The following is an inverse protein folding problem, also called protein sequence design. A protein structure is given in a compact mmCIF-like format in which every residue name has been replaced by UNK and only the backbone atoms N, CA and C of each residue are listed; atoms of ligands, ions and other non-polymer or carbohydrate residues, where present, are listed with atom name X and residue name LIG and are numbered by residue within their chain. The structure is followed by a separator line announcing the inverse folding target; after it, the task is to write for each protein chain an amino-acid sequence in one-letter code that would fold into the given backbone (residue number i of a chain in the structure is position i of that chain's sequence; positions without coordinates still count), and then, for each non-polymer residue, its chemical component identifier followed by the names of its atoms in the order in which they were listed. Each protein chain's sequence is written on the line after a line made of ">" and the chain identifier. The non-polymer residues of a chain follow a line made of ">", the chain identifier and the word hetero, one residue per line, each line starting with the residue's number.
data_IF_345517967011
#
_entry.id   IF_345517967011
#
_cell.length_a   1.000
_cell.length_b   1.000
_cell.length_c   1.000
_cell.angle_alpha   90.00
_cell.angle_beta   90.00
_cell.angle_gamma   90.00
#
_symmetry.space_group_name_H-M   'P 1'
#
loop_
_entity.id
_entity.type
_entity.pdbx_description
1 polymer ?
#
# COMPACT_ATOMS: atom_id res chain seq x y z
N UNK A 1 -17.49 -25.37 -16.48
CA UNK A 1 -16.79 -24.34 -15.85
C UNK A 1 -17.08 -25.42 -14.66
N UNK A 2 -16.12 -26.08 -13.88
CA UNK A 2 -16.08 -26.80 -12.70
C UNK A 2 -15.27 -26.06 -11.90
N UNK A 3 -14.66 -25.95 -10.62
CA UNK A 3 -13.69 -25.51 -9.86
C UNK A 3 -12.28 -26.45 -10.53
N UNK A 4 -11.85 -27.50 -10.98
CA UNK A 4 -10.52 -27.76 -11.90
C UNK A 4 -10.45 -26.63 -12.98
N UNK A 5 -11.45 -26.67 -13.77
CA UNK A 5 -11.23 -26.15 -14.89
C UNK A 5 -11.04 -24.77 -14.53
N UNK A 6 -11.66 -23.93 -13.50
CA UNK A 6 -11.05 -22.66 -12.78
C UNK A 6 -9.73 -22.69 -12.88
N UNK A 7 -9.24 -23.43 -11.59
CA UNK A 7 -7.90 -23.94 -11.24
C UNK A 7 -6.78 -23.39 -12.38
N UNK A 8 -7.13 -24.26 -13.29
CA UNK A 8 -6.25 -25.04 -14.73
C UNK A 8 -6.16 -23.38 -15.16
N UNK A 9 -7.09 -22.52 -15.58
CA UNK A 9 -7.11 -21.44 -16.38
C UNK A 9 -6.14 -20.34 -15.76
N UNK A 10 -6.43 -20.28 -13.88
CA UNK A 10 -5.78 -19.52 -13.16
C UNK A 10 -3.70 -20.29 -13.36
N UNK A 11 -3.53 -21.17 -13.35
CA UNK A 11 -2.24 -21.45 -13.75
C UNK A 11 -1.91 -21.54 -14.94
N UNK A 12 -2.84 -21.37 -16.54
CA UNK A 12 -2.50 -20.81 -17.28
C UNK A 12 -2.04 -19.21 -17.85
N UNK A 13 -2.70 -18.30 -17.07
CA UNK A 13 -2.44 -17.05 -16.53
C UNK A 13 -1.31 -17.30 -15.65
N UNK A 14 -1.02 -18.23 -14.85
CA UNK A 14 -0.04 -17.15 -14.02
C UNK A 14 1.64 -18.00 -15.02
N UNK A 15 1.30 -18.87 -16.15
CA UNK A 15 2.65 -19.78 -16.78
C UNK A 15 2.67 -18.66 -18.08
N UNK A 16 1.81 -18.14 -18.19
CA UNK A 16 2.16 -16.69 -19.64
C UNK A 16 2.85 -15.79 -19.22
N UNK A 17 2.54 -15.19 -17.96
CA UNK A 17 2.59 -14.14 -17.47
C UNK A 17 3.78 -13.84 -17.00
N UNK A 18 4.32 -15.63 -16.43
CA UNK A 18 5.50 -15.84 -16.08
C UNK A 18 7.22 -15.91 -16.86
N UNK A 19 6.63 -16.06 -18.16
CA UNK A 19 7.51 -15.46 -19.33
C UNK A 19 7.71 -13.87 -19.16
N UNK A 20 7.37 -13.50 -18.78
CA UNK A 20 7.69 -11.99 -19.28
C UNK A 20 7.96 -11.35 -17.69
N UNK A 21 7.36 -11.37 -17.25
CA UNK A 21 6.99 -11.04 -15.33
C UNK A 21 7.37 -12.36 -14.19
N UNK A 22 8.59 -13.00 -14.19
CA UNK A 22 8.59 -13.71 -13.30
C UNK A 22 8.11 -13.15 -11.59
N UNK A 23 7.32 -14.28 -10.51
CA UNK A 23 7.23 -13.95 -9.63
C UNK A 23 5.69 -12.99 -9.69
N UNK A 24 5.11 -12.85 -10.56
CA UNK A 24 4.11 -11.32 -10.84
C UNK A 24 2.78 -11.95 -10.09
N UNK A 25 2.95 -13.34 -9.92
CA UNK A 25 1.37 -13.77 -9.64
C UNK A 25 1.73 -14.64 -8.44
N UNK A 26 1.60 -14.57 -7.29
CA UNK A 26 1.49 -15.50 -5.88
C UNK A 26 1.17 -16.58 -6.34
N UNK A 27 1.41 -17.81 -5.35
CA UNK A 27 0.48 -18.94 -5.35
C UNK A 27 -0.61 -18.81 -4.34
N UNK A 28 -1.56 -19.44 -4.81
CA UNK A 28 -3.20 -19.04 -4.14
C UNK A 28 -3.21 -20.77 -3.18
N UNK A 29 -3.13 -20.46 -1.98
CA UNK A 29 -2.77 -21.48 -0.77
C UNK A 29 -3.92 -22.15 -0.04
N UNK A 30 -5.14 -21.52 -0.60
CA UNK A 30 -6.79 -21.44 -0.25
C UNK A 30 -7.08 -22.66 -1.58
N UNK A 31 -7.88 -23.36 -1.14
CA UNK A 31 -8.40 -24.77 -2.01
C UNK A 31 -9.76 -24.11 -2.75
N UNK A 32 -9.95 -24.60 -3.71
CA UNK A 32 -10.79 -24.64 -4.52
C UNK A 32 -11.99 -25.17 -3.83
N UNK A 33 -13.51 -25.15 -3.78
CA UNK A 33 -14.61 -25.83 -3.44
C UNK A 33 -14.01 -27.48 -4.14
N UNK A 34 -14.81 -28.67 -4.12
CA UNK A 34 -14.80 -29.53 -4.80
C UNK A 34 -16.03 -29.73 -5.35
N UNK A 35 -16.79 -28.84 -5.81
CA UNK A 35 -17.75 -29.33 -6.29
C UNK A 35 -18.82 -27.67 -5.99
N UNK A 36 -19.31 -27.74 -6.87
CA UNK A 36 -20.68 -26.19 -6.55
C UNK A 36 -22.04 -26.72 -6.02
N UNK A 37 -21.87 -27.36 -5.15
CA UNK A 37 -23.44 -27.56 -4.76
C UNK A 37 -24.31 -27.27 -3.78
N UNK A 38 -23.38 -26.15 -3.11
CA UNK A 38 -23.68 -26.12 -1.75
C UNK A 38 -23.69 -24.53 -1.21
N UNK A 39 -23.77 -23.93 -0.22
CA UNK A 39 -23.66 -22.66 0.50
C UNK A 39 -21.90 -22.56 1.10
N UNK A 40 -21.11 -23.29 1.33
CA UNK A 40 -20.53 -23.76 1.74
C UNK A 40 -19.22 -23.54 0.09
N UNK A 41 -19.64 -24.01 -0.29
CA UNK A 41 -18.99 -24.14 -1.66
C UNK A 41 -18.68 -22.88 -2.45
N UNK A 42 -19.95 -21.87 -2.26
CA UNK A 42 -19.81 -21.08 -2.61
C UNK A 42 -19.28 -19.38 -1.50
N UNK A 43 -19.65 -19.74 -0.08
CA UNK A 43 -18.79 -19.03 0.55
C UNK A 43 -16.77 -19.32 -0.01
N UNK A 44 -16.13 -20.93 -0.14
CA UNK A 44 -15.07 -21.17 -0.14
C UNK A 44 -14.57 -20.41 -1.84
N UNK A 45 -15.86 -20.54 -3.07
CA UNK A 45 -15.15 -19.59 -4.55
C UNK A 45 -15.35 -18.16 -4.00
N UNK A 46 -16.11 -17.78 -2.99
CA UNK A 46 -15.71 -16.15 -3.07
C UNK A 46 -14.26 -15.55 -2.24
N UNK A 47 -14.11 -16.38 -1.29
CA UNK A 47 -12.85 -16.01 -0.37
C UNK A 47 -11.58 -16.74 -1.40
N UNK A 48 -11.89 -17.81 -2.08
CA UNK A 48 -10.61 -18.16 -3.25
C UNK A 48 -10.58 -16.57 -4.41
N UNK A 49 -11.84 -16.24 -5.07
CA UNK A 49 -12.00 -15.55 -5.90
C UNK A 49 -11.28 -13.73 -5.64
N UNK A 50 -11.50 -13.84 -4.21
CA UNK A 50 -10.53 -12.43 -3.54
C UNK A 50 -9.58 -12.61 -3.33
N UNK A 51 -9.03 -13.83 -2.88
CA UNK A 51 -7.67 -14.52 -3.19
C UNK A 51 -6.80 -13.73 -4.55
N UNK A 52 -7.52 -14.86 -5.46
CA UNK A 52 -7.04 -14.39 -6.87
C UNK A 52 -6.89 -12.46 -7.09
N UNK A 53 -8.32 -12.38 -7.12
CA UNK A 53 -7.89 -10.54 -7.79
C UNK A 53 -7.72 -9.77 -6.83
N UNK A 54 -7.43 -9.79 -5.53
CA UNK A 54 -7.01 -8.65 -4.72
C UNK A 54 -5.73 -8.79 -4.12
N UNK A 55 -5.34 -10.68 -4.18
CA UNK A 55 -4.08 -10.93 -3.42
C UNK A 55 -2.83 -10.78 -4.92
N UNK A 56 -3.46 -12.44 -5.16
CA UNK A 56 -2.20 -13.57 -5.62
C UNK A 56 -2.47 -12.93 -7.23
N UNK A 57 -2.87 -12.30 -7.99
CA UNK A 57 -3.04 -11.65 -9.29
C UNK A 57 -3.55 -10.21 -9.65
N UNK A 58 -3.80 -9.53 -7.81
CA UNK A 58 -3.88 -8.03 -8.11
C UNK A 58 -3.00 -7.01 -9.22
N UNK A 59 -2.34 -7.06 -9.48
CA UNK A 59 -1.75 -6.65 -10.56
C UNK A 59 -1.54 -5.95 -11.92
N UNK A 60 -0.79 -7.83 -11.80
CA UNK A 60 -1.38 -8.51 -13.44
C UNK A 60 -2.51 -8.44 -13.94
N UNK A 61 -3.31 -9.10 -13.10
CA UNK A 61 -4.61 -8.96 -13.74
C UNK A 61 -5.62 -7.30 -13.84
N UNK A 62 -5.67 -6.83 -12.68
CA UNK A 62 -6.04 -5.37 -13.25
C UNK A 62 -5.19 -4.28 -14.28
N UNK A 63 -3.87 -4.74 -14.91
CA UNK A 63 -3.03 -4.36 -15.87
C UNK A 63 -3.68 -4.74 -17.33
N UNK A 64 -4.33 -6.64 -17.10
CA UNK A 64 -4.45 -7.30 -18.04
C UNK A 64 -5.95 -7.37 -18.88
N UNK A 65 -6.38 -6.43 -17.60
CA UNK A 65 -8.26 -7.01 -17.86
C UNK A 65 -8.28 -5.15 -18.25
N UNK A 66 -7.12 -3.90 -18.55
CA UNK A 66 -7.32 -3.08 -19.41
C UNK A 66 -6.74 -2.96 -20.79
N UNK A 67 -6.50 -4.18 -21.33
CA UNK A 67 -6.23 -4.35 -22.73
C UNK A 67 -7.09 -5.05 -23.21
N UNK A 68 -6.95 -4.90 -24.64
CA UNK A 68 -8.06 -5.94 -25.58
C UNK A 68 -7.79 -7.42 -25.28
N UNK A 69 -8.56 -8.14 -25.57
CA UNK A 69 -10.08 -8.04 -25.99
C UNK A 69 -10.87 -7.28 -24.73
N UNK A 70 -10.42 -7.69 -23.11
CA UNK A 70 -11.24 -6.79 -22.53
C UNK A 70 -10.82 -5.11 -22.05
N UNK A 71 -12.33 -4.78 -21.82
CA UNK A 71 -12.75 -3.35 -21.58
C UNK A 71 -12.40 -2.65 -20.53
N UNK A 72 -11.71 -1.22 -20.84
CA UNK A 72 -11.42 -0.58 -19.39
C UNK A 72 -11.94 -0.10 -17.90
N UNK A 73 -13.40 -1.54 -18.03
CA UNK A 73 -14.05 -1.21 -17.27
C UNK A 73 -14.80 -2.17 -16.47
N UNK A 74 -13.99 -3.55 -16.60
CA UNK A 74 -14.25 -4.98 -15.69
C UNK A 74 -14.53 -4.44 -14.23
N UNK A 75 -15.83 -4.13 -13.62
CA UNK A 75 -15.75 -3.93 -12.22
C UNK A 75 -15.65 -5.28 -11.72
N UNK A 76 -14.93 -5.99 -11.78
CA UNK A 76 -15.24 -7.63 -11.12
C UNK A 76 -14.56 -7.50 -9.68
N UNK A 77 -13.35 -6.90 -9.69
CA UNK A 77 -12.67 -6.57 -8.15
C UNK A 77 -13.64 -5.88 -7.52
N UNK A 78 -14.31 -5.33 -7.84
CA UNK A 78 -15.58 -4.53 -6.30
C UNK A 78 -16.00 -5.11 -6.28
N UNK A 79 -16.72 -6.04 -6.99
CA UNK A 79 -18.03 -7.12 -7.11
C UNK A 79 -17.48 -8.61 -6.17
N UNK A 80 -16.32 -8.80 -6.19
CA UNK A 80 -15.72 -10.15 -5.47
C UNK A 80 -15.31 -9.43 -3.83
N UNK A 81 -14.79 -8.03 -3.94
CA UNK A 81 -14.36 -7.40 -2.76
C UNK A 81 -15.85 -7.20 -1.83
N UNK A 82 -17.20 -7.33 -2.29
CA UNK A 82 -18.22 -6.45 -1.61
C UNK A 82 -18.64 -8.16 -1.15
N UNK A 83 -19.04 -8.95 -2.45
CA UNK A 83 -19.31 -10.63 -1.82
C UNK A 83 -18.74 -11.30 -0.78
N UNK A 84 -17.14 -10.72 -0.59
CA UNK A 84 -16.00 -11.10 0.52
C UNK A 84 -16.49 -11.06 1.78
N UNK A 85 -16.44 -9.11 1.87
CA UNK A 85 -17.35 -8.80 3.14
C UNK A 85 -18.44 -9.14 3.14
N UNK A 86 -19.76 -9.37 2.33
CA UNK A 86 -20.71 -9.82 2.52
C UNK A 86 -20.87 -11.48 3.42
N UNK A 87 -19.54 -12.30 3.00
CA UNK A 87 -19.71 -13.57 3.32
C UNK A 87 -18.91 -13.81 4.66
N UNK A 88 -18.11 -12.26 4.78
CA UNK A 88 -16.95 -12.97 6.14
C UNK A 88 -16.69 -11.69 7.26
N UNK A 89 -17.79 -10.91 7.04
CA UNK A 89 -18.07 -9.92 8.10
C UNK A 89 -19.35 -9.72 8.79
N UNK A 90 -19.16 -9.61 9.85
CA UNK A 90 -20.48 -9.22 10.57
C UNK A 90 -21.47 -7.58 10.24
N UNK A 91 -22.40 -7.52 9.60
CA UNK A 91 -22.84 -6.62 8.54
C UNK A 91 -23.42 -5.74 10.25
N UNK A 92 -23.47 -4.94 10.18
CA UNK A 92 -24.47 -3.96 10.51
C UNK A 92 -25.49 -2.85 9.85
N UNK A 93 -26.68 -3.00 9.91
CA UNK A 93 -27.59 -2.26 9.57
C UNK A 93 -27.84 -0.98 9.62
N UNK A 94 -27.30 -0.84 11.07
CA UNK A 94 -27.06 1.04 11.41
C UNK A 94 -26.00 1.91 10.29
N UNK A 95 -25.30 0.95 9.28
CA UNK A 95 -24.41 1.71 9.29
C UNK A 95 -24.49 1.85 7.83
N UNK A 96 -24.40 2.89 7.27
CA UNK A 96 -24.61 3.20 5.87
C UNK A 96 -23.53 2.53 4.59
N UNK A 97 -22.85 2.46 5.31
CA UNK A 97 -22.10 1.35 3.87
C UNK A 97 -22.34 -0.53 4.04
N UNK A 98 -22.39 -0.46 5.31
CA UNK A 98 -22.96 -2.26 5.70
C UNK A 98 -24.47 -2.39 4.55
N UNK A 99 -25.12 -1.32 4.97
CA UNK A 99 -26.60 -1.06 3.72
C UNK A 99 -26.31 -1.43 2.50
N UNK A 100 -25.49 -0.40 2.21
CA UNK A 100 -24.50 -0.39 0.46
C UNK A 100 -24.60 -1.80 -0.16
N UNK A 101 -23.42 -2.69 0.97
CA UNK A 101 -22.69 -3.90 0.84
C UNK A 101 -24.37 -4.86 0.63
N UNK A 102 -25.31 -5.12 1.82
CA UNK A 102 -26.23 -5.38 1.97
C UNK A 102 -26.78 -5.32 0.30
N UNK A 103 -27.18 -3.93 -0.08
CA UNK A 103 -27.76 -3.62 -1.61
C UNK A 103 -27.42 -4.29 -2.61
N UNK A 104 -26.41 -4.26 -2.27
CA UNK A 104 -25.03 -4.85 -3.99
C UNK A 104 -26.01 -6.02 -3.74
N UNK A 105 -25.44 -7.26 -2.88
CA UNK A 105 -25.54 -8.63 -2.66
C UNK A 105 -26.72 -8.61 -2.97
N UNK A 106 -27.58 -8.15 -2.30
CA UNK A 106 -28.84 -8.83 -2.53
C UNK A 106 -29.44 -8.52 -4.53
N UNK A 107 -29.29 -7.00 -4.68
CA UNK A 107 -29.01 -7.46 -6.94
C UNK A 107 -28.31 -8.64 -7.18
N UNK A 108 -27.22 -8.98 -6.65
CA UNK A 108 -25.63 -9.83 -7.12
C UNK A 108 -26.85 -11.13 -7.04
N UNK A 109 -26.84 -11.11 -6.16
CA UNK A 109 -27.87 -12.69 -5.83
C UNK A 109 -29.33 -13.00 -6.61
N UNK A 110 -29.84 -11.52 -7.20
CA UNK A 110 -30.84 -12.11 -7.79
C UNK A 110 -30.37 -12.33 -9.04
N UNK A 111 -29.70 -11.86 -9.52
CA UNK A 111 -29.02 -11.78 -10.94
C UNK A 111 -28.36 -13.45 -10.78
N UNK A 112 -27.68 -13.72 -10.19
CA UNK A 112 -27.31 -15.17 -10.01
C UNK A 112 -27.91 -16.44 -10.15
N UNK A 113 -28.99 -15.95 -8.98
CA UNK A 113 -30.26 -17.29 -8.93
C UNK A 113 -31.97 -16.90 -8.90
N UNK A 114 -31.63 -15.65 -8.95
CA UNK A 114 -33.39 -15.48 -9.76
C UNK A 114 -34.02 -14.95 -7.87
N UNK A 115 -33.17 -14.95 -6.94
CA UNK A 115 -33.71 -14.55 -5.57
C UNK A 115 -32.64 -13.27 -4.42
N UNK A 116 -33.39 -12.58 -3.73
CA UNK A 116 -32.77 -11.34 -2.75
C UNK A 116 -31.52 -12.16 -1.75
N UNK A 117 -31.84 -13.55 -1.65
CA UNK A 117 -31.28 -14.23 -0.39
C UNK A 117 -31.01 -15.37 -0.77
N UNK A 118 -30.23 -16.48 -1.43
CA UNK A 118 -30.27 -17.84 -1.36
C UNK A 118 -30.97 -18.45 -0.50
N UNK A 119 -31.40 -19.31 -0.24
CA UNK A 119 -32.10 -20.41 0.69
C UNK A 119 -32.15 -21.77 0.35
N UNK A 120 -31.85 -22.27 -0.99
CA UNK A 120 -31.90 -23.69 -1.33
C UNK A 120 -30.32 -24.35 -1.82
N UNK A 121 -30.35 -25.01 -1.94
CA UNK A 121 -28.84 -25.84 -2.44
C UNK A 121 -28.38 -25.20 -3.87
N UNK A 122 -29.73 -25.60 -4.69
CA UNK A 122 -29.69 -24.87 -5.83
C UNK A 122 -29.73 -23.19 -6.17
N UNK A 123 -30.35 -22.67 -4.82
CA UNK A 123 -29.55 -21.15 -5.44
C UNK A 123 -28.45 -20.93 -5.25
N UNK A 124 -27.94 -21.97 -4.25
CA UNK A 124 -26.06 -21.59 -3.98
C UNK A 124 -25.10 -21.94 -5.52
N UNK A 125 -25.89 -23.31 -5.93
CA UNK A 125 -25.48 -23.52 -6.94
C UNK A 125 -25.35 -22.98 -8.07
N UNK A 126 -26.38 -22.18 -8.40
CA UNK A 126 -27.00 -21.46 -9.11
C UNK A 126 -25.67 -19.75 -9.04
N UNK A 127 -25.72 -19.49 -7.85
CA UNK A 127 -24.21 -18.94 -7.00
C UNK A 127 -23.09 -18.88 -7.88
N UNK A 128 -22.82 -20.05 -7.41
CA UNK A 128 -21.52 -20.77 -7.85
C UNK A 128 -20.78 -20.71 -9.29
N UNK A 129 -22.24 -20.70 -10.47
CA UNK A 129 -21.84 -21.47 -11.93
C UNK A 129 -22.00 -20.42 -12.49
N UNK A 130 -22.61 -19.22 -11.32
CA UNK A 130 -22.39 -17.72 -11.96
C UNK A 130 -21.44 -16.79 -11.94
N UNK A 131 -20.87 -17.08 -11.07
CA UNK A 131 -20.01 -16.79 -10.28
C UNK A 131 -18.69 -17.08 -10.87
N UNK A 132 -18.44 -18.34 -11.37
CA UNK A 132 -17.31 -19.12 -12.09
C UNK A 132 -17.70 -19.15 -13.07
N UNK A 133 -18.45 -18.63 -13.39
CA UNK A 133 -18.44 -17.95 -15.19
C UNK A 133 -17.98 -16.70 -15.55
N UNK A 134 -18.22 -15.57 -14.98
CA UNK A 134 -17.68 -14.52 -14.73
C UNK A 134 -16.18 -14.31 -14.44
N UNK A 135 -15.67 -15.33 -13.57
CA UNK A 135 -13.98 -16.05 -13.85
C UNK A 135 -13.37 -16.34 -14.88
N UNK A 136 -14.54 -17.57 -15.41
CA UNK A 136 -13.64 -17.86 -16.78
C UNK A 136 -13.82 -16.25 -17.93
N UNK A 137 -14.80 -15.59 -17.89
CA UNK A 137 -14.62 -14.69 -18.94
C UNK A 137 -13.39 -13.64 -18.97
N UNK A 138 -13.01 -13.43 -17.32
CA UNK A 138 -12.29 -12.40 -16.56
C UNK A 138 -10.65 -13.27 -17.01
N UNK A 139 -10.63 -14.47 -16.68
CA UNK A 139 -9.21 -15.23 -17.05
C UNK A 139 -8.71 -15.31 -18.40
N UNK A 140 -10.04 -15.77 -19.42
CA UNK A 140 -9.58 -16.00 -20.48
C UNK A 140 -9.36 -14.53 -21.36
N UNK A 141 -10.29 -13.59 -21.05
CA UNK A 141 -9.39 -12.59 -21.63
C UNK A 141 -7.99 -11.62 -20.99
N UNK A 142 -7.90 -12.22 -19.89
CA UNK A 142 -6.95 -12.06 -19.69
C UNK A 142 -5.58 -12.82 -19.76
N UNK A 143 -6.02 -14.01 -20.24
CA UNK A 143 -4.80 -15.19 -21.10
C UNK A 143 -4.90 -14.48 -22.23
N UNK A 144 -5.55 -14.32 -23.14
CA UNK A 144 -5.65 -13.49 -24.97
C UNK A 144 -4.91 -11.94 -24.43
N UNK A 145 -4.96 -11.07 -23.34
CA UNK A 145 -4.37 -10.12 -23.85
C UNK A 145 -2.93 -10.38 -23.33
N UNK A 146 -2.19 -11.53 -22.89
CA UNK A 146 -1.14 -11.87 -22.85
C UNK A 146 -0.60 -11.93 -23.70
N UNK A 147 -1.04 -12.00 -25.25
CA UNK A 147 -0.63 -12.22 -26.34
C UNK A 147 -0.39 -11.03 -26.63
N UNK A 148 -0.71 -9.50 -26.29
CA UNK A 148 0.03 -8.33 -26.31
C UNK A 148 1.36 -7.92 -26.04
N UNK A 149 1.16 -8.82 -24.77
CA UNK A 149 2.53 -8.78 -24.35
C UNK A 149 4.01 -9.63 -25.36
N UNK A 150 3.61 -10.64 -25.98
CA UNK A 150 4.27 -11.16 -26.94
C UNK A 150 4.19 -10.44 -28.53
N UNK A 151 3.76 -9.40 -28.51
CA UNK A 151 3.64 -8.21 -29.75
C UNK A 151 5.09 -7.63 -30.21
N UNK A 152 5.79 -7.72 -31.07
CA UNK A 152 7.10 -6.96 -31.45
C UNK A 152 7.45 -5.56 -31.81
N UNK A 153 6.26 -5.17 -31.52
CA UNK A 153 6.10 -3.55 -31.70
C UNK A 153 5.82 -2.77 -30.54
N UNK A 154 4.62 -3.84 -29.61
CA UNK A 154 4.09 -2.55 -28.70
C UNK A 154 4.49 -3.60 -27.32
N UNK A 155 5.00 -5.07 -27.33
CA UNK A 155 5.05 -6.02 -26.10
C UNK A 155 6.22 -5.52 -25.24
N UNK A 156 7.24 -4.63 -25.93
CA UNK A 156 8.40 -4.65 -24.83
C UNK A 156 7.88 -3.84 -24.36
N UNK A 157 7.50 -2.66 -24.79
CA UNK A 157 6.84 -1.19 -23.78
C UNK A 157 5.66 -1.87 -22.64
N UNK A 158 4.72 -2.36 -23.53
CA UNK A 158 4.07 -3.57 -22.13
C UNK A 158 4.37 -4.19 -20.87
N UNK A 159 5.49 -4.92 -21.36
CA UNK A 159 6.13 -5.78 -20.65
C UNK A 159 6.41 -4.72 -19.60
N UNK A 160 7.60 -3.49 -19.76
CA UNK A 160 8.07 -2.52 -18.98
C UNK A 160 6.90 -1.75 -17.95
N UNK A 161 6.10 -1.36 -18.86
CA UNK A 161 5.24 -0.62 -17.77
C UNK A 161 4.35 -1.88 -16.92
N UNK A 162 4.13 -3.02 -16.45
CA UNK A 162 3.79 -4.07 -15.88
C UNK A 162 4.61 -4.13 -15.11
N UNK A 163 6.24 -4.63 -15.26
CA UNK A 163 7.12 -4.73 -14.31
C UNK A 163 7.50 -3.42 -13.45
N UNK A 164 7.52 -2.34 -14.23
CA UNK A 164 7.31 -0.84 -13.31
C UNK A 164 6.27 -1.05 -12.37
N UNK A 165 4.67 -1.34 -13.05
CA UNK A 165 3.60 -1.33 -11.88
C UNK A 165 4.09 -2.53 -10.86
N UNK A 166 4.54 -3.63 -11.11
CA UNK A 166 4.84 -4.51 -10.36
C UNK A 166 5.86 -4.17 -9.58
N UNK A 167 6.91 -3.44 -9.76
CA UNK A 167 7.94 -3.09 -8.52
C UNK A 167 7.62 -1.94 -7.98
N UNK A 168 6.71 -1.06 -8.17
CA UNK A 168 6.35 -0.09 -7.57
C UNK A 168 5.16 -0.81 -6.18
N UNK A 169 4.62 -1.37 -6.88
CA UNK A 169 3.62 -1.83 -5.74
C UNK A 169 4.35 -2.71 -4.84
N UNK A 170 4.67 -2.38 -3.52
CA UNK A 170 5.38 -2.36 -2.73
C UNK A 170 3.87 -2.67 -1.38
N UNK A 171 4.23 -3.91 -0.94
CA UNK A 171 3.50 -4.54 -0.03
C UNK A 171 3.77 -3.64 1.47
N UNK A 172 2.87 -3.23 2.57
CA UNK A 172 2.67 -2.02 3.47
C UNK A 172 4.05 -2.67 4.27
N UNK A 173 4.50 -4.30 4.91
CA UNK A 173 5.36 -4.47 5.49
C UNK A 173 6.68 -4.35 4.79
N UNK A 174 6.62 -3.81 3.51
CA UNK A 174 8.18 -3.92 3.25
C UNK A 174 9.08 -2.15 3.52
N UNK A 175 7.66 -1.59 3.84
CA UNK A 175 8.35 -0.74 4.42
C UNK A 175 8.68 -0.63 6.21
N UNK A 176 8.53 -1.59 6.81
CA UNK A 176 8.86 -1.62 7.92
C UNK A 176 10.88 -1.61 8.42
N UNK A 177 11.23 -2.75 7.75
CA UNK A 177 12.47 -2.24 8.13
C UNK A 177 13.23 -0.93 7.87
N UNK A 178 12.56 -0.44 6.53
CA UNK A 178 13.48 1.05 6.62
C UNK A 178 12.76 2.01 7.78
N UNK A 179 11.62 1.88 7.93
CA UNK A 179 11.04 2.90 9.31
C UNK A 179 11.75 2.61 10.29
N UNK A 180 12.26 1.00 10.57
CA UNK A 180 12.89 0.94 11.56
C UNK A 180 14.42 1.55 11.79
N UNK A 181 15.16 1.08 10.66
CA UNK A 181 16.35 1.61 10.39
C UNK A 181 16.29 2.87 10.40
N UNK A 182 15.71 3.97 10.12
CA UNK A 182 15.54 5.46 9.81
C UNK A 182 15.24 5.69 11.65
N UNK A 183 14.17 5.41 12.06
CA UNK A 183 13.98 5.36 13.43
C UNK A 183 15.06 4.98 14.56
N UNK A 184 15.72 3.98 14.12
CA UNK A 184 17.26 3.70 15.18
C UNK A 184 18.47 5.04 14.70
N UNK A 185 18.52 5.56 13.49
CA UNK A 185 19.57 6.27 13.23
C UNK A 185 19.05 7.73 13.88
N UNK A 186 17.82 8.02 13.95
CA UNK A 186 17.10 8.94 14.78
C UNK A 186 17.51 9.16 16.19
N UNK A 187 17.68 7.85 16.79
CA UNK A 187 17.55 7.30 18.22
C UNK A 187 16.38 7.02 18.86
N UNK A 188 15.22 6.89 18.30
CA UNK A 188 13.52 6.62 18.57
C UNK A 188 13.43 4.94 18.45
N UNK A 189 13.67 4.38 19.19
CA UNK A 189 13.64 2.83 17.89
C UNK A 189 12.19 2.42 18.73
N UNK A 190 11.16 3.29 19.47
CA UNK A 190 10.31 2.68 19.94
C UNK A 190 8.80 3.34 19.29
N UNK A 191 9.03 3.86 18.13
CA UNK A 191 7.74 3.98 16.72
C UNK A 191 6.75 3.12 16.89
N UNK A 192 5.25 3.16 17.26
CA UNK A 192 4.33 2.30 16.40
C UNK A 192 4.72 2.16 15.47
N UNK A 193 5.40 1.29 14.30
CA UNK A 193 5.44 1.15 12.67
C UNK A 193 4.03 1.05 12.23
N UNK A 194 3.22 0.57 12.79
CA UNK A 194 1.74 0.20 11.96
C UNK A 194 1.12 1.65 12.01
N UNK A 195 1.35 2.44 13.05
CA UNK A 195 0.59 3.46 12.83
C UNK A 195 0.78 4.43 11.99
N UNK A 196 2.66 4.94 12.14
CA UNK A 196 3.25 5.05 11.40
C UNK A 196 2.96 4.91 9.64
N UNK A 197 3.15 3.37 9.34
CA UNK A 197 2.86 2.98 7.87
C UNK A 197 1.78 3.65 7.69
N UNK A 198 0.52 2.92 8.35
CA UNK A 198 -1.15 3.61 8.02
C UNK A 198 -1.27 4.69 7.74
N UNK A 199 -0.87 5.62 8.68
CA UNK A 199 -0.97 6.88 8.11
C UNK A 199 -0.33 7.63 6.77
N UNK A 200 1.46 7.22 6.52
CA UNK A 200 2.02 7.42 5.45
C UNK A 200 2.39 6.64 4.28
N UNK A 201 1.20 5.42 4.41
CA UNK A 201 2.01 4.49 3.06
C UNK A 201 1.27 4.88 1.97
N UNK A 202 0.26 5.74 1.83
CA UNK A 202 0.07 6.15 0.45
C UNK A 202 0.78 7.24 -0.16
N UNK A 203 1.31 8.20 0.69
CA UNK A 203 2.35 9.45 0.40
C UNK A 203 3.69 8.28 0.10
N UNK A 204 4.65 7.20 0.94
CA UNK A 204 5.65 6.80 0.20
C UNK A 204 5.33 5.78 -0.94
N UNK A 205 4.39 5.04 -1.45
CA UNK A 205 3.83 4.86 -2.69
C UNK A 205 3.84 5.78 -3.78
N UNK A 206 3.51 7.03 -3.40
CA UNK A 206 3.70 7.94 -3.92
C UNK A 206 5.00 8.54 -4.83
N UNK A 207 5.76 8.75 -3.69
CA UNK A 207 7.15 9.03 -4.32
C UNK A 207 8.03 8.16 -4.75
N UNK A 208 7.46 6.74 -4.20
CA UNK A 208 8.42 5.80 -5.38
C UNK A 208 7.99 5.60 -6.74
N UNK A 209 6.61 5.88 -7.09
CA UNK A 209 6.36 6.11 -8.21
C UNK A 209 6.62 7.47 -8.87
N UNK A 210 7.05 8.48 -8.67
CA UNK A 210 7.94 9.63 -8.91
C UNK A 210 9.28 9.54 -8.91
N UNK A 211 10.22 8.79 -8.18
CA UNK A 211 11.37 8.69 -8.27
C UNK A 211 12.36 7.82 -9.26
N UNK A 212 13.19 7.81 -9.85
CA UNK A 212 13.95 7.23 -10.54
C UNK A 212 14.88 5.84 -9.89
N UNK A 213 14.13 5.03 -10.66
CA UNK A 213 14.97 3.50 -10.16
C UNK A 213 16.40 3.84 -9.35
N UNK A 214 17.32 4.09 -10.25
CA UNK A 214 18.60 4.13 -9.08
C UNK A 214 18.80 5.46 -7.52
N UNK A 215 17.77 6.07 -7.62
CA UNK A 215 17.69 7.27 -6.62
C UNK A 215 15.83 6.49 -5.30
N UNK A 216 15.26 5.65 -5.91
CA UNK A 216 14.26 5.48 -4.81
C UNK A 216 14.30 4.90 -3.79
N UNK A 217 15.14 4.41 -3.68
CA UNK A 217 15.49 4.01 -1.92
C UNK A 217 16.12 4.97 -1.25
N UNK A 218 17.16 5.90 -1.85
CA UNK A 218 17.38 7.13 -1.15
C UNK A 218 16.30 8.43 -0.52
N UNK A 219 15.09 8.40 -2.16
CA UNK A 219 14.60 9.34 -1.64
C UNK A 219 13.34 8.74 -0.94
N UNK A 220 13.01 7.70 -1.17
CA UNK A 220 12.42 7.16 0.08
C UNK A 220 12.51 6.97 1.71
N UNK A 221 13.74 6.68 2.03
CA UNK A 221 13.98 6.99 3.34
C UNK A 221 14.52 8.42 3.57
N UNK A 222 14.73 9.43 2.73
CA UNK A 222 14.73 10.49 3.23
C UNK A 222 13.39 11.29 3.22
N UNK A 223 12.42 10.84 2.76
CA UNK A 223 10.45 11.01 2.97
C UNK A 223 10.11 10.14 4.29
N UNK A 224 10.98 8.93 4.60
CA UNK A 224 10.45 8.36 5.68
C UNK A 224 11.14 9.32 6.89
N UNK A 225 12.57 9.51 6.80
CA UNK A 225 13.18 10.30 7.96
C UNK A 225 12.11 11.94 8.48
N UNK A 226 11.65 12.27 7.25
CA UNK A 226 10.80 13.56 7.66
C UNK A 226 9.83 13.32 8.25
N UNK A 227 8.82 12.36 7.73
CA UNK A 227 7.35 12.09 8.15
C UNK A 227 7.76 11.41 9.47
N UNK A 228 9.08 11.05 10.06
CA UNK A 228 9.33 10.51 11.72
C UNK A 228 9.53 11.17 12.58
N UNK A 229 10.23 12.61 11.99
CA UNK A 229 10.77 14.13 12.51
C UNK A 229 9.11 14.71 12.79
N UNK A 230 8.12 14.45 11.56
CA UNK A 230 6.93 15.03 11.74
C UNK A 230 6.40 14.49 12.96
N UNK A 231 6.75 13.80 13.39
CA UNK A 231 5.67 12.68 14.37
C UNK A 231 6.46 12.66 15.25
N UNK A 232 8.14 13.16 15.68
CA UNK A 232 8.11 13.74 16.62
C UNK A 232 7.92 14.89 17.29
N UNK A 233 7.75 15.74 16.69
CA UNK A 233 7.29 16.97 16.40
C UNK A 233 5.82 16.70 17.21
N UNK A 234 5.28 16.41 16.32
CA UNK A 234 4.10 16.41 17.08
C UNK A 234 4.12 15.63 18.67
N UNK A 235 4.71 14.76 18.80
CA UNK A 235 4.48 14.03 20.41
C UNK A 235 5.15 14.85 21.29
N UNK A 236 6.14 16.34 20.74
CA UNK A 236 7.01 16.99 21.97
C UNK A 236 5.59 17.69 22.58
N UNK A 237 5.68 17.88 23.97
CA UNK A 237 5.03 19.15 24.93
C UNK A 237 4.94 20.31 24.36
N UNK A 238 3.39 20.94 24.53
CA UNK A 238 3.43 21.97 23.97
C UNK A 238 4.51 23.21 24.22
N UNK A 239 4.88 23.23 25.58
CA UNK A 239 6.07 24.46 25.83
C UNK A 239 7.55 24.16 24.96
N UNK A 240 7.60 22.76 24.66
CA UNK A 240 9.26 22.43 24.05
C UNK A 240 8.42 22.95 22.59
N UNK A 241 7.65 22.74 21.70
CA UNK A 241 7.00 23.51 20.78
C UNK A 241 7.06 24.81 20.45
N UNK A 242 6.47 25.83 21.13
CA UNK A 242 6.73 27.02 21.90
C UNK A 242 7.98 27.43 21.61
N UNK A 243 8.99 26.97 22.36
CA UNK A 243 10.55 27.21 22.20
C UNK A 243 11.09 26.94 21.65
N UNK A 244 11.01 25.98 20.32
CA UNK A 244 11.52 25.37 19.28
C UNK A 244 10.98 26.27 18.61
N UNK A 245 9.48 26.76 18.20
CA UNK A 245 9.54 27.97 17.42
C UNK A 245 10.00 29.40 17.31
N UNK A 246 10.23 29.44 18.78
CA UNK A 246 11.28 30.58 19.60
C UNK A 246 12.96 30.57 19.24
N UNK A 247 13.21 29.05 18.75
CA UNK A 247 14.45 28.76 18.75
C UNK A 247 14.82 29.13 16.65
N UNK A 248 14.06 28.52 16.15
CA UNK A 248 13.92 28.09 14.83
C UNK A 248 14.26 29.04 13.81
N UNK A 249 15.45 30.05 14.22
CA UNK A 249 15.63 30.93 13.69
C UNK A 249 16.60 30.23 11.94
N UNK A 250 17.31 29.25 12.26
CA UNK A 250 18.01 28.30 11.20
C UNK A 250 17.72 26.62 11.33
N UNK A 251 17.60 26.19 10.06
CA UNK A 251 17.56 24.65 10.44
C UNK A 251 18.87 23.79 11.20
N UNK A 252 19.87 24.41 10.94
CA UNK A 252 20.77 24.25 11.41
C UNK A 252 20.67 24.09 13.17
N UNK A 253 20.17 25.11 13.57
CA UNK A 253 20.01 25.63 15.18
C UNK A 253 19.23 24.18 15.80
N UNK A 254 18.31 24.19 14.92
CA UNK A 254 17.38 22.78 15.01
C UNK A 254 17.85 21.96 15.68
N UNK A 255 18.56 21.06 14.57
CA UNK A 255 19.32 19.98 14.43
C UNK A 255 20.64 20.40 15.53
N UNK A 256 21.38 21.18 15.95
CA UNK A 256 22.10 21.01 16.96
C UNK A 256 21.56 21.23 18.75
N UNK A 257 20.17 21.72 18.54
CA UNK A 257 19.55 21.60 19.69
C UNK A 257 19.08 20.31 20.05
N UNK A 258 18.43 19.77 19.08
CA UNK A 258 17.86 18.27 19.49
C UNK A 258 19.36 17.23 19.75
N UNK A 259 19.94 17.26 19.04
CA UNK A 259 21.08 16.59 19.41
C UNK A 259 21.81 16.99 20.43
N UNK A 260 21.96 18.14 20.89
CA UNK A 260 22.02 18.74 22.67
C UNK A 260 21.02 18.21 22.96
N UNK A 261 19.58 18.17 23.43
CA UNK A 261 18.65 17.35 24.08
C UNK A 261 18.80 15.93 24.15
N UNK A 262 18.85 15.25 23.13
CA UNK A 262 19.84 13.81 22.81
C UNK A 262 20.61 13.36 24.02
N UNK A 263 22.19 14.54 23.81
CA UNK A 263 23.08 14.42 24.73
C UNK A 263 22.93 14.45 26.34
N UNK A 264 21.89 14.92 26.28
CA UNK A 264 21.35 15.92 27.84
C UNK A 264 20.76 14.52 28.57
N UNK A 265 19.31 14.33 27.59
CA UNK A 265 19.00 13.14 28.55
C UNK A 265 19.54 12.08 28.98
N UNK A 266 20.96 11.77 28.19
CA UNK A 266 21.63 10.34 28.28
C UNK A 266 22.66 10.92 29.23
N UNK A 267 22.98 12.32 30.02
CA UNK A 267 24.04 12.21 31.01
C UNK A 267 22.84 12.92 32.26
N UNK A 268 22.09 13.15 32.11
CA UNK A 268 20.49 13.60 33.34
C UNK A 268 20.85 14.97 33.75
N UNK A 269 21.82 15.83 33.59
CA UNK A 269 22.08 16.82 34.62
C UNK A 269 21.83 18.53 34.35
N UNK A 270 21.28 18.38 32.93
CA UNK A 270 20.85 19.63 32.32
C UNK A 270 19.38 19.87 32.51
N UNK A 271 18.59 20.83 32.75
CA UNK A 271 17.06 21.50 32.27
C UNK A 271 16.86 21.51 30.93
N UNK A 272 15.76 21.67 30.81
CA UNK A 272 15.54 22.60 29.44
C UNK A 272 15.33 23.88 29.32
N UNK A 273 15.29 24.68 29.86
CA UNK A 273 15.76 26.02 30.35
C UNK A 273 17.27 26.07 29.84
N UNK A 274 18.31 25.65 30.78
CA UNK A 274 19.42 25.08 30.52
C UNK A 274 19.92 25.33 29.06
N UNK A 275 19.56 24.00 28.25
CA UNK A 275 19.65 23.86 27.24
C UNK A 275 19.35 24.54 25.98
N UNK A 276 17.94 25.45 26.45
CA UNK A 276 17.57 26.15 25.57
C UNK A 276 18.85 27.79 25.38
N UNK A 277 19.25 28.29 26.63
CA UNK A 277 20.13 29.47 26.80
C UNK A 277 21.60 28.64 25.95
N UNK A 278 22.22 27.71 26.54
CA UNK A 278 23.26 27.05 25.77
C UNK A 278 22.98 26.82 24.00
N UNK A 279 21.91 26.88 23.45
CA UNK A 279 21.73 26.30 22.06
C UNK A 279 21.48 27.60 21.58
N UNK A 280 21.09 28.83 22.25
CA UNK A 280 20.67 30.58 21.57
C UNK A 280 22.15 31.09 21.86
N UNK A 281 23.02 30.14 23.32
CA UNK A 281 24.78 31.28 22.76
C UNK A 281 25.19 30.74 21.59
N UNK A 282 25.29 29.34 21.60
CA UNK A 282 25.68 29.21 20.19
C UNK A 282 25.53 29.57 19.22
N UNK A 283 24.59 29.52 19.07
CA UNK A 283 23.55 30.57 17.31
C UNK A 283 24.36 31.59 17.55
N UNK A 284 24.59 32.27 18.58
CA UNK A 284 24.76 33.77 18.69
C UNK A 284 26.21 33.89 18.17
N UNK A 285 26.91 32.86 18.65
CA UNK A 285 28.35 33.15 18.63
C UNK A 285 28.88 32.85 17.03
N UNK A 286 28.20 31.80 16.51
CA UNK A 286 28.30 31.44 14.97
C UNK A 286 27.99 32.70 14.02
N UNK A 287 27.10 33.14 14.45
CA UNK A 287 26.61 35.42 13.98
C UNK A 287 27.53 35.96 13.99
N UNK A 288 27.89 36.42 14.98
CA UNK A 288 29.11 37.16 14.96
C UNK A 288 30.23 37.01 14.26
N UNK A 289 30.84 35.36 14.54
CA UNK A 289 31.96 35.41 13.71
C UNK A 289 31.81 34.98 12.09
N UNK A 290 30.63 34.75 11.45
CA UNK A 290 30.36 35.30 10.22
C UNK A 290 30.28 36.82 9.64
N UNK A 291 29.77 38.01 10.82
CA UNK A 291 29.87 39.40 10.85
C UNK A 291 31.12 39.51 10.54
N UNK A 292 32.29 39.35 11.28
CA UNK A 292 33.58 39.61 11.44
C UNK A 292 34.61 39.25 10.13
N UNK A 293 34.52 38.11 9.86
CA UNK A 293 34.56 37.50 8.51
C UNK A 293 34.26 38.22 7.48
N UNK A 294 32.96 38.72 7.39
CA UNK A 294 32.87 39.55 5.67
C UNK A 294 32.93 40.95 6.29
N UNK A 295 33.57 41.51 7.15
CA UNK A 295 33.90 42.67 7.62
C UNK A 295 35.54 42.93 7.15
N UNK A 296 36.26 42.02 7.55
CA UNK A 296 37.42 41.92 6.87
C UNK A 296 37.66 41.99 5.36
N UNK A 297 37.21 41.18 4.38
CA UNK A 297 37.07 41.16 2.95
C UNK A 297 36.44 42.54 2.55
N UNK A 298 35.95 43.34 3.32
CA UNK A 298 35.54 45.08 2.15
C UNK A 298 36.51 45.72 2.59
N UNK A 299 38.01 45.34 2.85
CA UNK A 299 38.55 46.15 3.44
C UNK A 299 40.20 46.29 2.58
N UNK A 300 40.21 45.20 1.60
CA UNK A 300 41.43 45.21 0.82
C UNK A 300 41.08 45.06 -1.12
#
# INVERSE_FOLDING_TARGET
>A
MTPIELSNLYQTLRTRISIHCPNSCAEISLPLPSDFGDELAFYRLVIWGYALVNEAAKIPLAFLTNLPPLKANYSFRNEISTLRTYVAHNLDISKKRDQKTYAFVHRWFKEACGRGTPNSASHYSNCCTYLAYKFQEMLNGAIEACDLLDDPEDGARLVADLKGRIDLAWEAYRFDPLVEECAARLGNPGFDLLAIRSKHLEKWRRVLSQADENERQRVLEQQIEADLLEAIGDALPQIIRENLQRVAASTDATVAALLLLRETRRIGTMTLPQIVELVSSHVLDQGNSEVEAKSVDDSN
#
